data_IF_161276082246
#
_entry.id   IF_161276082246
#
_cell.length_a   1.000
_cell.length_b   1.000
_cell.length_c   1.000
_cell.angle_alpha   90.00
_cell.angle_beta   90.00
_cell.angle_gamma   90.00
#
_symmetry.space_group_name_H-M   'P 1'
#
loop_
_entity.id
_entity.type
_entity.pdbx_description
1 polymer ?
#
# COMPACT_ATOMS: atom_id res chain seq x y z
N UNK A 1 -16.20 -3.99 15.92
CA UNK A 1 -15.28 -4.98 14.34
C UNK A 1 -14.07 -3.62 13.88
N UNK A 2 -12.86 -4.27 14.16
CA UNK A 2 -11.86 -3.41 13.47
C UNK A 2 -12.06 -3.75 12.15
N UNK A 3 -12.09 -2.46 11.34
CA UNK A 3 -12.17 -2.70 9.89
C UNK A 3 -10.53 -3.36 9.21
N UNK A 4 -10.67 -4.04 8.72
CA UNK A 4 -9.08 -4.60 8.17
C UNK A 4 -8.56 -3.71 7.34
N UNK A 5 -7.14 -3.57 7.06
CA UNK A 5 -6.76 -3.02 6.39
C UNK A 5 -6.90 -3.24 4.69
N UNK A 6 -6.99 -3.03 3.44
CA UNK A 6 -7.28 -3.37 2.81
C UNK A 6 -6.59 -2.42 1.01
N UNK A 7 -5.42 -3.39 0.66
CA UNK A 7 -5.02 -2.89 0.02
C UNK A 7 -5.40 -2.79 -1.87
N UNK A 8 -5.57 -1.44 -2.34
CA UNK A 8 -6.47 -1.04 -3.47
C UNK A 8 -5.12 -0.78 -4.78
N UNK A 9 -5.55 -1.76 -5.27
CA UNK A 9 -4.30 -2.17 -6.45
C UNK A 9 -4.78 -1.53 -7.49
N UNK A 10 -6.21 -0.59 -7.64
CA UNK A 10 -6.91 -0.18 -8.99
C UNK A 10 -5.81 0.94 -9.49
N UNK A 11 -5.59 1.86 -8.82
CA UNK A 11 -4.12 2.67 -9.66
C UNK A 11 -3.30 2.13 -10.09
N UNK A 12 -2.60 1.18 -9.82
CA UNK A 12 -1.40 0.06 -10.67
C UNK A 12 -2.16 -0.61 -11.68
N UNK A 13 -3.42 -1.43 -11.81
CA UNK A 13 -4.09 -1.73 -12.62
C UNK A 13 -4.23 -0.84 -13.81
N UNK A 14 -4.55 0.21 -13.23
CA UNK A 14 -5.33 1.10 -14.67
C UNK A 14 -3.55 1.87 -15.81
N UNK A 15 -2.63 1.59 -14.93
CA UNK A 15 -1.39 2.36 -15.55
C UNK A 15 -1.18 1.01 -16.07
N UNK A 16 -0.76 -0.14 -15.55
CA UNK A 16 -0.10 -1.01 -15.76
C UNK A 16 -0.77 -1.91 -17.20
N UNK A 17 -1.73 -1.92 -16.68
CA UNK A 17 -2.96 -2.90 -17.35
C UNK A 17 -2.84 -4.33 -16.90
N UNK A 18 -2.37 -4.50 -15.87
CA UNK A 18 -1.94 -5.59 -15.63
C UNK A 18 -1.68 -5.80 -13.46
N UNK A 19 -2.25 -7.07 -13.34
CA UNK A 19 -2.38 -6.92 -11.64
C UNK A 19 -0.70 -7.16 -10.56
N UNK A 20 -0.34 -6.42 -9.58
CA UNK A 20 1.28 -6.44 -9.42
C UNK A 20 1.63 -7.86 -9.69
N UNK A 21 2.48 -8.22 -9.74
CA UNK A 21 2.88 -9.43 -9.30
C UNK A 21 4.59 -9.98 -9.30
N UNK A 22 5.30 -10.55 -9.10
CA UNK A 22 6.70 -10.61 -9.19
C UNK A 22 7.18 -10.03 -7.71
N UNK A 23 8.77 -9.71 -8.20
CA UNK A 23 9.93 -8.79 -7.80
C UNK A 23 9.39 -7.68 -8.13
N UNK A 24 9.80 -6.43 -7.80
CA UNK A 24 9.76 -5.27 -7.71
C UNK A 24 10.20 -3.99 -7.04
N UNK A 25 10.56 -2.62 -6.96
CA UNK A 25 10.09 -1.34 -6.38
C UNK A 25 8.41 -1.27 -5.90
N UNK A 26 8.31 -1.51 -5.07
CA UNK A 26 6.71 -1.06 -4.85
C UNK A 26 6.98 0.11 -3.34
N UNK A 27 5.30 1.12 -4.31
CA UNK A 27 5.47 2.13 -3.02
C UNK A 27 3.52 1.87 -3.13
N UNK A 28 3.51 2.16 -1.61
CA UNK A 28 2.30 2.24 -0.62
C UNK A 28 1.97 3.20 -0.26
N UNK A 29 0.55 3.87 -0.62
CA UNK A 29 0.26 5.09 0.21
C UNK A 29 -1.28 4.60 1.08
N UNK A 30 -0.16 4.69 2.35
CA UNK A 30 -1.23 4.75 3.33
C UNK A 30 -1.99 5.89 4.10
N UNK A 31 -3.83 5.57 3.72
CA UNK A 31 -4.41 6.75 3.59
C UNK A 31 -4.89 6.94 5.43
N UNK A 32 -4.45 8.42 5.89
CA UNK A 32 -4.70 8.82 6.86
C UNK A 32 -6.50 8.81 7.10
N UNK A 33 -7.01 7.88 8.47
CA UNK A 33 -8.35 8.39 8.34
C UNK A 33 -8.80 9.23 9.12
N UNK A 34 -8.09 10.49 9.51
CA UNK A 34 -8.03 12.02 9.70
C UNK A 34 -7.55 12.63 8.32
N UNK A 35 -8.83 13.33 8.03
CA UNK A 35 -8.56 14.14 7.27
C UNK A 35 -7.84 15.49 7.52
N UNK A 36 -7.50 16.18 8.26
CA UNK A 36 -6.21 17.21 9.17
C UNK A 36 -4.57 16.24 8.86
N UNK A 37 -5.23 14.63 8.79
CA UNK A 37 -3.66 13.70 8.79
C UNK A 37 -3.09 13.95 7.24
N UNK A 38 -2.03 14.23 7.03
CA UNK A 38 -1.13 13.74 6.05
C UNK A 38 -0.99 11.84 5.36
N UNK A 39 -1.09 11.55 4.65
CA UNK A 39 -1.14 10.22 4.10
C UNK A 39 0.53 10.28 4.30
N UNK A 40 0.65 8.58 4.45
CA UNK A 40 1.77 8.44 4.65
C UNK A 40 2.20 7.35 3.73
N UNK A 41 3.45 7.64 2.49
CA UNK A 41 4.15 7.22 1.37
C UNK A 41 5.11 6.51 2.28
N UNK A 42 5.03 5.01 1.83
CA UNK A 42 5.87 4.17 2.22
C UNK A 42 6.53 3.28 1.13
N UNK A 43 7.39 3.87 0.97
CA UNK A 43 8.84 3.43 -0.41
C UNK A 43 9.35 2.38 -0.08
N UNK A 44 9.47 0.99 -0.68
CA UNK A 44 10.05 0.09 -0.28
C UNK A 44 11.64 0.27 -0.76
N UNK A 45 12.72 0.17 0.07
CA UNK A 45 14.18 0.16 -0.05
C UNK A 45 15.17 -0.35 -1.20
N UNK A 46 14.13 -1.46 -1.29
CA UNK A 46 14.81 -2.87 -2.23
C UNK A 46 13.82 -3.17 -3.35
N UNK A 47 14.19 -4.39 -3.87
CA UNK A 47 13.04 -4.93 -4.63
C UNK A 47 12.69 -5.98 -3.95
N UNK A 48 11.76 -5.84 -4.08
CA UNK A 48 11.05 -7.53 -2.86
C UNK A 48 9.72 -7.96 -3.79
N UNK A 49 9.32 -9.38 -3.45
CA UNK A 49 7.80 -9.82 -3.82
C UNK A 49 7.20 -9.19 -3.11
N UNK A 50 5.78 -9.11 -4.51
CA UNK A 50 4.58 -7.45 -4.07
C UNK A 50 4.08 -8.41 -2.65
N UNK A 51 4.29 -9.73 -2.55
CA UNK A 51 3.71 -10.01 -0.74
C UNK A 51 4.44 -9.63 -0.06
N UNK A 52 5.50 -9.71 -0.14
CA UNK A 52 6.19 -9.62 1.55
C UNK A 52 6.33 -7.64 1.15
N UNK A 53 6.06 -7.21 0.28
CA UNK A 53 5.40 -5.72 0.24
C UNK A 53 4.16 -5.15 1.02
N UNK A 54 3.22 -6.27 1.13
CA UNK A 54 1.90 -6.00 1.04
C UNK A 54 1.90 -6.12 2.38
N UNK A 55 2.70 -7.32 3.36
CA UNK A 55 2.67 -7.49 4.65
C UNK A 55 3.60 -6.44 5.11
N UNK A 56 4.11 -5.89 4.60
CA UNK A 56 4.85 -4.73 5.13
C UNK A 56 4.07 -3.13 5.61
N UNK A 57 3.42 -3.18 4.10
CA UNK A 57 2.55 -2.41 4.12
C UNK A 57 1.25 -2.32 5.03
N UNK A 58 0.65 -3.64 5.23
CA UNK A 58 -0.39 -3.88 6.46
C UNK A 58 0.42 -3.64 7.84
N UNK A 59 1.72 -3.69 7.80
CA UNK A 59 2.03 -3.17 9.43
C UNK A 59 2.01 -1.95 9.77
N UNK A 60 2.81 -1.38 8.98
CA UNK A 60 2.44 0.17 9.03
C UNK A 60 1.26 0.80 9.67
N UNK A 61 0.60 0.35 8.21
CA UNK A 61 -1.01 0.70 8.37
C UNK A 61 -1.98 0.60 9.89
N UNK A 62 -1.52 -0.71 10.47
CA UNK A 62 -1.85 -1.22 11.55
C UNK A 62 -1.08 -0.61 12.59
N UNK A 63 -0.10 0.00 12.79
CA UNK A 63 0.75 0.76 13.32
C UNK A 63 0.05 2.46 13.56
N UNK A 64 -0.31 2.80 12.52
CA UNK A 64 -1.59 4.08 11.94
C UNK A 64 -2.67 3.98 12.49
N UNK A 65 -3.19 2.64 12.33
CA UNK A 65 -4.74 2.64 12.71
C UNK A 65 -5.26 3.34 11.34
N UNK A 66 -4.46 3.04 10.27
CA UNK A 66 -5.46 2.99 8.85
C UNK A 66 -6.11 2.15 8.62
N UNK A 67 -6.83 2.12 7.88
CA UNK A 67 -7.76 1.08 6.96
C UNK A 67 -7.65 0.61 5.74
N UNK A 68 -6.95 1.68 4.96
CA UNK A 68 -7.02 1.87 3.52
C UNK A 68 -5.35 2.40 3.24
N UNK A 69 -4.91 1.16 2.32
CA UNK A 69 -3.61 1.59 1.50
C UNK A 69 -4.05 0.99 0.17
N UNK A 70 -3.10 2.36 -0.48
CA UNK A 70 -3.44 2.23 -1.98
C UNK A 70 -1.73 2.19 -2.53
N UNK A 71 -1.87 0.86 -3.71
CA UNK A 71 -0.52 0.78 -4.30
C UNK A 71 -0.51 1.87 -5.41
N UNK A 72 0.86 2.39 -5.19
CA UNK A 72 0.75 3.73 -6.13
C UNK A 72 1.63 3.05 -7.18
N UNK A 73 1.51 3.73 -8.35
CA UNK A 73 2.16 3.05 -9.88
C UNK A 73 3.17 3.82 -10.01
N UNK A 74 4.27 3.12 -9.55
CA UNK A 74 5.65 3.39 -9.69
C UNK A 74 6.18 3.71 -11.18
#
# INVERSE_FOLDING_TARGET
MADEPRIDIGRYFEKHGRKPSGRGYWVFRIVSPLATARDHELRMPEEMAFKEACERALEVAALRKSTRIVLLPE
#
